data_IF_927783864191
#
_entry.id   IF_927783864191
#
_cell.length_a   1.000
_cell.length_b   1.000
_cell.length_c   1.000
_cell.angle_alpha   90.00
_cell.angle_beta   90.00
_cell.angle_gamma   90.00
#
_symmetry.space_group_name_H-M   'P 1'
#
loop_
_entity.id
_entity.type
_entity.pdbx_description
1 polymer ?
#
# COMPACT_ATOMS: atom_id res chain seq x y z
N UNK A 1 17.55 -3.85 -6.76
CA UNK A 1 16.91 -2.83 -5.88
C UNK A 1 15.81 -3.82 -4.88
N UNK A 2 14.82 -4.30 -5.84
CA UNK A 2 14.04 -5.30 -5.12
C UNK A 2 13.98 -6.19 -4.35
N UNK A 3 16.11 -6.64 -5.04
CA UNK A 3 16.19 -7.90 -3.75
C UNK A 3 16.63 -7.02 -2.22
N UNK A 4 17.23 -6.13 -2.03
CA UNK A 4 17.26 -5.12 -0.76
C UNK A 4 16.13 -4.73 -0.31
N UNK A 5 15.53 -4.57 -0.91
CA UNK A 5 13.84 -4.00 -0.69
C UNK A 5 13.38 -4.94 0.30
N UNK A 6 13.08 -6.53 -0.53
CA UNK A 6 12.86 -7.50 0.15
C UNK A 6 13.28 -8.16 1.55
N UNK A 7 14.83 -7.60 1.38
CA UNK A 7 15.33 -8.66 2.74
C UNK A 7 15.87 -7.56 3.68
N UNK A 8 15.30 -5.89 3.52
CA UNK A 8 15.01 -4.89 4.27
C UNK A 8 13.52 -5.02 4.98
N UNK A 9 12.47 -5.72 3.93
CA UNK A 9 10.97 -5.80 4.25
C UNK A 9 11.56 -7.30 5.48
N UNK A 10 12.27 -7.67 5.23
CA UNK A 10 12.69 -9.15 6.32
C UNK A 10 13.17 -9.09 7.58
N UNK A 11 14.24 -8.06 7.37
CA UNK A 11 14.35 -7.47 8.93
C UNK A 11 13.64 -6.76 9.53
N UNK A 12 13.21 -5.95 8.98
CA UNK A 12 12.61 -4.87 9.61
C UNK A 12 10.63 -5.84 10.48
N UNK A 13 10.70 -6.60 9.46
CA UNK A 13 9.25 -7.88 10.58
C UNK A 13 10.06 -8.55 11.54
N UNK A 14 10.95 -8.61 11.07
CA UNK A 14 11.75 -9.96 12.38
C UNK A 14 12.13 -8.84 13.75
N UNK A 15 12.44 -7.33 13.22
CA UNK A 15 12.81 -6.98 14.58
C UNK A 15 12.14 -5.83 15.01
N UNK A 16 10.92 -5.39 14.33
CA UNK A 16 9.73 -4.13 14.94
C UNK A 16 9.02 -5.16 15.88
N UNK A 17 9.10 -4.38 17.22
CA UNK A 17 8.12 -5.21 18.36
C UNK A 17 6.35 -4.26 17.54
N UNK A 18 5.35 -5.31 17.78
CA UNK A 18 3.52 -4.83 17.24
C UNK A 18 3.07 -4.87 18.07
N UNK A 19 2.59 -4.22 18.42
CA UNK A 19 0.98 -4.49 19.03
C UNK A 19 0.12 -5.10 18.58
N UNK A 20 0.29 -5.79 17.60
CA UNK A 20 -0.19 -7.79 17.18
C UNK A 20 0.90 -8.33 16.25
N UNK A 21 0.32 -9.57 16.23
CA UNK A 21 1.49 -10.16 15.73
C UNK A 21 1.28 -9.77 13.91
N UNK A 22 2.40 -9.69 13.60
CA UNK A 22 2.43 -9.22 11.88
C UNK A 22 3.71 -10.48 11.39
N UNK A 23 3.03 -10.65 10.04
CA UNK A 23 3.70 -12.16 9.91
C UNK A 23 4.10 -11.43 7.70
N UNK A 24 3.60 -10.28 7.62
CA UNK A 24 4.05 -10.15 6.33
C UNK A 24 4.03 -8.54 6.60
N UNK A 25 5.00 -8.09 5.27
CA UNK A 25 5.02 -6.69 4.84
C UNK A 25 5.35 -6.10 3.38
N UNK A 26 5.24 -5.06 2.82
CA UNK A 26 5.52 -4.55 1.96
C UNK A 26 5.55 -2.97 1.69
N UNK A 27 6.22 -2.88 0.49
CA UNK A 27 7.13 -1.15 0.73
C UNK A 27 5.98 -0.77 -0.79
N UNK A 28 5.47 0.08 -0.09
CA UNK A 28 4.85 0.95 -1.47
C UNK A 28 5.37 1.97 -1.71
N UNK A 29 5.66 2.83 -3.07
CA UNK A 29 6.55 3.58 -3.77
C UNK A 29 5.95 4.07 -4.82
N UNK A 30 6.74 5.64 -5.10
CA UNK A 30 5.98 5.73 -6.68
C UNK A 30 6.63 5.35 -7.69
N UNK A 31 5.69 4.63 -8.57
CA UNK A 31 6.31 3.82 -9.30
C UNK A 31 5.86 4.71 -10.87
N UNK A 32 7.14 4.34 -11.94
CA UNK A 32 6.92 4.75 -13.02
C UNK A 32 7.58 3.83 -14.02
N UNK A 33 6.97 3.65 -15.18
CA UNK A 33 6.94 2.12 -15.95
C UNK A 33 6.07 2.79 -17.26
N UNK A 34 7.18 2.41 -18.27
CA UNK A 34 6.70 2.71 -19.85
C UNK A 34 5.06 3.80 -19.76
N UNK A 35 5.32 4.99 -19.18
CA UNK A 35 4.35 6.34 -19.06
C UNK A 35 3.40 6.24 -18.28
N UNK A 36 3.72 5.05 -17.21
CA UNK A 36 2.80 5.03 -16.23
C UNK A 36 3.21 6.49 -15.06
N UNK A 37 2.33 6.62 -14.35
CA UNK A 37 2.75 7.37 -12.62
C UNK A 37 1.31 6.56 -11.91
N UNK A 38 1.71 6.20 -10.96
CA UNK A 38 1.17 5.45 -9.71
C UNK A 38 1.83 5.10 -8.72
N UNK A 39 1.16 4.18 -7.67
CA UNK A 39 2.08 3.41 -6.35
C UNK A 39 2.48 2.24 -7.18
N UNK A 40 3.51 1.62 -6.67
CA UNK A 40 3.73 0.48 -6.96
C UNK A 40 4.48 -0.22 -5.47
N UNK A 41 4.12 -1.64 -5.89
CA UNK A 41 4.44 -2.22 -4.43
C UNK A 41 5.53 -2.90 -5.06
N UNK A 42 6.59 -3.53 -3.44
CA UNK A 42 7.21 -4.39 -3.03
C UNK A 42 7.16 -5.55 -2.47
N UNK A 43 6.88 -6.72 -2.73
CA UNK A 43 6.70 -7.67 -1.43
C UNK A 43 7.57 -8.57 -0.95
N UNK A 44 7.16 -9.37 0.05
CA UNK A 44 8.02 -10.36 0.93
C UNK A 44 8.65 -11.03 0.13
N UNK A 45 7.78 -11.52 -0.89
CA UNK A 45 8.33 -12.52 -1.80
C UNK A 45 9.27 -12.04 -2.89
N UNK A 46 9.74 -10.85 -2.67
CA UNK A 46 10.42 -9.82 -4.06
C UNK A 46 9.99 -9.40 -5.15
N UNK A 47 8.57 -9.21 -5.27
CA UNK A 47 7.20 -9.22 -6.35
C UNK A 47 7.46 -7.39 -6.58
N UNK A 48 7.21 -6.70 -8.00
CA UNK A 48 6.92 -5.86 -7.98
C UNK A 48 6.04 -4.89 -9.05
N UNK A 49 5.08 -4.82 -7.92
CA UNK A 49 4.09 -4.87 -8.81
C UNK A 49 3.07 -3.51 -9.06
N UNK A 50 2.25 -3.28 -9.69
CA UNK A 50 1.49 -2.07 -9.62
C UNK A 50 0.17 -2.37 -8.51
N UNK A 51 0.42 -1.26 -7.92
CA UNK A 51 -0.63 -1.31 -6.30
C UNK A 51 -2.00 -0.90 -7.13
N UNK A 52 -2.70 -1.73 -6.98
CA UNK A 52 -4.33 -1.80 -7.57
C UNK A 52 -5.16 -1.10 -6.66
N UNK A 53 -6.21 -1.26 -7.01
CA UNK A 53 -7.45 -0.53 -6.08
C UNK A 53 -7.58 -1.69 -5.17
N UNK A 54 -7.88 -3.10 -5.78
CA UNK A 54 -8.03 -4.40 -5.36
C UNK A 54 -7.48 -4.42 -4.21
N UNK A 55 -5.44 -4.26 -4.40
CA UNK A 55 -4.69 -4.20 -3.56
C UNK A 55 -5.10 -3.26 -2.31
N UNK A 56 -5.60 -2.54 -2.52
CA UNK A 56 -5.37 -0.93 -1.32
C UNK A 56 -6.90 -1.10 -0.27
N UNK A 57 -8.20 -2.00 -1.45
CA UNK A 57 -9.24 -2.40 -0.47
C UNK A 57 -9.10 -3.41 0.55
N UNK A 58 -8.07 -4.24 0.00
CA UNK A 58 -7.60 -5.80 1.10
C UNK A 58 -6.91 -4.56 2.47
N UNK A 59 -6.05 -4.14 2.05
CA UNK A 59 -4.84 -2.95 3.28
C UNK A 59 -6.09 -2.32 4.08
N UNK A 60 -6.92 -1.93 3.00
CA UNK A 60 -7.95 -1.08 4.12
C UNK A 60 -8.78 -2.01 5.29
N UNK A 61 -9.23 -2.93 4.79
CA UNK A 61 -9.82 -3.90 5.79
C UNK A 61 -8.90 -4.40 7.16
N UNK A 62 -7.60 -4.84 7.03
CA UNK A 62 -7.44 -4.80 8.00
C UNK A 62 -6.03 -4.14 9.25
N UNK A 63 -5.61 -4.58 10.04
CA UNK A 63 -4.95 -3.95 11.15
C UNK A 63 -3.31 -4.13 10.18
N UNK A 64 -3.09 -2.80 10.08
CA UNK A 64 -1.62 -2.59 9.35
C UNK A 64 -0.70 -1.34 9.91
N UNK A 65 0.25 -1.80 10.00
CA UNK A 65 1.42 -0.42 10.66
C UNK A 65 2.25 -0.03 9.84
N UNK A 66 2.68 0.82 10.36
CA UNK A 66 3.77 2.14 9.11
C UNK A 66 4.95 2.00 9.79
N UNK A 67 6.38 1.06 9.30
CA UNK A 67 7.57 1.49 10.16
C UNK A 67 7.69 2.93 10.67
N UNK A 68 7.98 2.19 12.24
CA UNK A 68 8.39 3.48 13.17
C UNK A 68 6.91 4.64 13.27
N UNK A 69 5.92 3.92 13.40
CA UNK A 69 4.46 4.78 13.41
C UNK A 69 3.59 3.48 13.98
N UNK A 70 2.51 4.46 14.22
CA UNK A 70 1.11 4.10 15.04
C UNK A 70 0.75 3.08 14.18
N UNK A 71 -1.11 2.40 14.03
CA UNK A 71 -1.52 1.94 13.31
C UNK A 71 -2.16 3.10 12.06
N UNK A 72 -1.99 2.29 11.27
CA UNK A 72 -2.72 2.66 10.20
C UNK A 72 -3.68 2.43 9.37
N UNK A 73 -4.35 3.05 8.93
CA UNK A 73 -5.60 2.75 7.52
C UNK A 73 -5.02 3.18 6.15
N UNK A 74 -4.45 2.55 5.27
CA UNK A 74 -4.76 2.95 3.84
C UNK A 74 -5.89 2.84 2.97
N UNK A 75 -6.33 3.49 1.64
CA UNK A 75 -7.36 3.60 1.30
C UNK A 75 -7.45 4.58 0.00
N UNK A 76 -8.07 4.32 -0.58
CA UNK A 76 -8.28 4.89 -2.72
C UNK A 76 -8.75 6.32 -1.67
N UNK A 77 -8.15 7.67 -2.16
CA UNK A 77 -8.48 8.47 -1.83
C UNK A 77 -9.85 9.33 -2.29
N UNK A 78 -10.58 8.51 -2.86
CA UNK A 78 -11.88 8.67 -3.89
C UNK A 78 -12.89 7.76 -4.01
N UNK A 79 -13.79 7.30 -3.66
CA UNK A 79 -14.55 6.08 -3.93
C UNK A 79 -14.48 5.65 -5.74
N UNK A 80 -14.25 6.77 -6.18
CA UNK A 80 -14.04 6.36 -7.53
C UNK A 80 -13.12 6.51 -8.26
N UNK A 81 -11.87 6.12 -7.58
CA UNK A 81 -10.33 6.02 -7.60
C UNK A 81 -10.02 4.24 -7.97
N UNK A 82 -11.84 3.97 -7.76
CA UNK A 82 -11.50 2.03 -8.18
C UNK A 82 -11.61 1.58 -9.72
N UNK A 83 -11.34 2.59 -10.31
CA UNK A 83 -10.72 2.17 -12.38
C UNK A 83 -10.34 3.48 -12.38
N UNK A 84 -8.79 3.46 -12.75
CA UNK A 84 -8.58 4.31 -13.45
C UNK A 84 -9.24 4.82 -14.93
N UNK A 85 -9.99 5.54 -14.94
CA UNK A 85 -10.64 6.11 -16.31
C UNK A 85 -9.70 6.08 -17.47
N UNK A 86 -9.36 4.79 -18.07
CA UNK A 86 -8.72 5.35 -19.19
C UNK A 86 -8.13 3.73 -20.03
N UNK A 87 -8.63 3.56 -21.42
CA UNK A 87 -8.57 2.18 -21.34
C UNK A 87 -6.90 2.15 -21.33
N UNK A 88 -6.54 0.72 -21.25
CA UNK A 88 -5.10 1.04 -21.06
C UNK A 88 -4.81 0.52 -22.33
N UNK A 89 -3.61 1.55 -22.98
CA UNK A 89 -2.76 1.03 -23.87
C UNK A 89 -2.82 -0.46 -24.38
N UNK A 90 -3.30 -1.02 -26.23
CA UNK A 90 -2.76 -2.09 -26.55
C UNK A 90 -2.01 -3.17 -25.77
N UNK A 91 -1.03 -2.67 -25.90
CA UNK A 91 0.96 -2.98 -25.07
C UNK A 91 0.44 -3.75 -23.78
N UNK A 92 -0.52 -3.04 -23.09
CA UNK A 92 -0.81 -2.70 -21.63
C UNK A 92 -1.47 -4.94 -20.94
N UNK A 93 -0.67 -4.92 -20.31
CA UNK A 93 -0.58 -6.65 -19.60
C UNK A 93 -0.72 -6.64 -18.39
N UNK A 94 -0.95 -5.77 -17.34
CA UNK A 94 -1.00 -5.62 -15.92
C UNK A 94 -2.09 -5.03 -15.98
N UNK A 95 -2.47 -4.53 -14.38
CA UNK A 95 -3.69 -3.28 -14.08
C UNK A 95 -2.84 -2.37 -13.43
N UNK A 96 -4.02 -1.35 -14.24
CA UNK A 96 -3.31 0.42 -14.07
C UNK A 96 -2.70 0.99 -12.20
N UNK A 97 -1.74 0.86 -11.43
CA UNK A 97 -1.78 1.73 -10.82
C UNK A 97 -2.91 2.76 -9.84
N UNK A 98 -2.89 2.56 -8.80
CA UNK A 98 -3.35 4.23 -8.16
C UNK A 98 -2.46 5.33 -8.41
N UNK A 99 -2.86 6.22 -8.52
CA UNK A 99 -2.41 7.47 -8.68
C UNK A 99 -2.39 8.68 -7.15
N UNK A 100 -3.29 8.04 -6.57
CA UNK A 100 -3.86 8.44 -4.87
C UNK A 100 -3.90 6.91 -4.15
N UNK A 101 -2.92 7.94 -2.80
CA UNK A 101 -3.49 6.87 -1.52
C UNK A 101 -4.16 7.75 -0.21
N UNK A 102 -4.94 7.71 0.23
CA UNK A 102 -5.38 8.35 1.55
C UNK A 102 -5.16 7.42 2.59
N UNK A 103 -4.15 8.10 3.92
CA UNK A 103 -3.55 7.34 5.00
C UNK A 103 -4.07 7.97 6.02
N UNK A 104 -4.59 7.62 7.05
CA UNK A 104 -5.25 7.89 8.65
C UNK A 104 -4.30 7.15 9.40
N UNK A 105 -3.60 8.00 10.23
CA UNK A 105 -2.47 7.50 11.20
C UNK A 105 -3.55 7.30 13.25
N UNK A 106 -2.55 6.76 13.73
CA UNK A 106 -3.22 6.89 15.27
C UNK A 106 -5.09 5.98 14.98
N UNK A 107 -5.35 5.15 13.79
CA UNK A 107 -6.64 4.78 14.06
C UNK A 107 -6.73 3.43 14.85
N UNK A 108 -7.62 2.89 15.27
CA UNK A 108 -7.98 1.63 15.92
C UNK A 108 -8.03 0.28 14.58
N UNK A 109 -7.22 -0.34 14.31
CA UNK A 109 -7.25 -1.52 13.64
C UNK A 109 -8.98 -2.08 13.23
N UNK A 110 -9.68 -2.25 11.64
CA UNK A 110 -11.09 -2.39 11.74
C UNK A 110 -11.55 -1.03 11.87
N UNK A 111 -11.32 0.06 12.00
CA UNK A 111 -11.94 1.30 12.08
C UNK A 111 -12.94 1.08 10.56
N UNK A 112 -14.26 1.56 10.61
CA UNK A 112 -15.44 1.90 10.29
C UNK A 112 -15.07 3.03 9.41
N UNK A 113 -15.72 3.00 8.05
CA UNK A 113 -15.26 4.50 6.96
C UNK A 113 -15.87 5.81 8.40
N UNK A 114 -16.94 5.55 8.40
CA UNK A 114 -17.66 6.59 9.75
C UNK A 114 -16.38 7.20 10.69
N UNK A 115 -15.65 6.26 10.96
CA UNK A 115 -14.67 6.52 12.16
C UNK A 115 -13.60 7.40 11.48
N UNK A 116 -13.09 7.09 9.72
CA UNK A 116 -12.35 7.82 9.18
C UNK A 116 -12.06 8.83 8.58
N UNK A 117 -13.79 8.95 8.23
CA UNK A 117 -14.26 10.54 7.85
C UNK A 117 -14.28 11.43 9.14
N UNK A 118 -14.37 11.37 10.33
CA UNK A 118 -14.01 12.08 11.45
C UNK A 118 -12.53 12.46 11.56
N UNK A 119 -11.76 11.52 11.16
CA UNK A 119 -10.05 12.25 11.45
C UNK A 119 -9.81 12.57 10.01
N UNK A 120 -8.94 13.52 10.12
CA UNK A 120 -7.45 14.19 9.20
C UNK A 120 -7.00 12.93 8.72
N UNK A 121 -7.31 12.73 7.14
CA UNK A 121 -6.00 11.77 6.50
C UNK A 121 -4.96 12.68 5.82
N UNK A 122 -3.97 12.12 5.49
CA UNK A 122 -3.01 12.37 4.54
C UNK A 122 -3.66 12.01 2.87
N UNK A 123 -3.71 13.35 1.83
CA UNK A 123 -3.00 12.82 0.78
C UNK A 123 -2.43 12.10 0.34
N UNK A 124 -1.31 11.11 -0.06
CA UNK A 124 -0.18 11.02 -0.80
C UNK A 124 -0.32 10.69 -2.24
N UNK A 125 0.50 11.34 -3.06
CA UNK A 125 0.58 10.85 -5.04
C UNK A 125 1.71 10.96 -5.08
N UNK A 126 2.21 9.89 -6.52
CA UNK A 126 3.32 9.02 -6.36
C UNK A 126 3.84 10.33 -7.70
N UNK A 127 5.19 11.28 -6.54
CA UNK A 127 6.52 11.79 -7.19
C UNK A 127 7.23 11.34 -7.43
N UNK A 128 8.07 12.12 -8.46
CA UNK A 128 9.70 11.66 -8.02
C UNK A 128 10.25 12.24 -6.48
N UNK A 129 10.54 11.29 -5.44
CA UNK A 129 10.76 11.17 -4.36
C UNK A 129 10.13 11.26 -3.51
N UNK A 130 8.88 11.29 -3.68
CA UNK A 130 7.11 11.03 -3.01
C UNK A 130 7.48 10.18 -2.53
N UNK A 131 6.35 9.76 -1.39
CA UNK A 131 6.41 8.91 -0.58
C UNK A 131 6.52 7.58 -0.45
N UNK A 132 7.50 6.97 0.58
CA UNK A 132 8.08 5.83 0.04
C UNK A 132 7.27 4.96 1.37
N UNK A 133 6.35 4.42 1.67
CA UNK A 133 5.82 3.41 2.82
C UNK A 133 6.47 2.16 3.23
N UNK A 134 6.94 1.69 4.38
CA UNK A 134 6.98 0.10 4.38
C UNK A 134 5.75 -0.08 5.59
N UNK A 135 5.06 -1.47 4.94
CA UNK A 135 4.03 -1.52 5.70
C UNK A 135 4.20 -2.96 6.60
N UNK A 136 3.56 -3.21 7.69
CA UNK A 136 3.52 -4.26 8.39
C UNK A 136 2.14 -4.59 8.41
N UNK A 137 1.84 -5.45 8.26
CA UNK A 137 0.52 -6.33 8.31
C UNK A 137 0.50 -7.50 9.08
N UNK A 138 -0.87 -7.51 9.34
CA UNK A 138 -0.95 -8.96 9.90
C UNK A 138 -0.91 -10.03 9.88
N UNK A 139 -1.21 -10.62 8.56
CA UNK A 139 -1.52 -11.46 7.23
C UNK A 139 -1.04 -10.82 6.22
N UNK A 140 -0.63 -11.59 4.87
CA UNK A 140 -0.69 -11.76 3.46
C UNK A 140 -2.17 -11.21 3.39
N UNK A 141 -2.20 -9.50 2.47
CA UNK A 141 -3.41 -8.85 2.16
C UNK A 141 -4.07 -10.54 1.41
N UNK A 142 -5.83 -10.13 1.43
CA UNK A 142 -6.20 -11.07 0.22
C UNK A 142 -6.49 -10.74 -0.91
N UNK A 143 -5.63 -11.49 -1.91
CA UNK A 143 -5.95 -11.12 -3.26
C UNK A 143 -4.62 -10.68 -4.12
N UNK A 144 -3.52 -10.29 -3.06
CA UNK A 144 -2.21 -10.44 -3.26
C UNK A 144 -1.60 -11.09 -4.13
N UNK A 145 -0.21 -10.85 -4.95
CA UNK A 145 0.63 -12.01 -5.46
C UNK A 145 1.43 -12.83 -4.65
N UNK A 146 2.14 -13.40 -5.37
CA UNK A 146 2.64 -14.73 -4.29
C UNK A 146 3.98 -14.20 -3.67
#
# INVERSE_FOLDING_TARGET
MVVVVRDHLRTVLMRTATPFPCTYACFVHPRRRAGEQGFGVITLAGESLPLTVIMLESLKRMPTLLEGVNPVVLGAADEEDVIVAGEPPAAWREPLPVNRVMLWQGVTPGAEPSELQAQSGILLSPRVGGPQLTLLCAERPVGWPA
#
